data_IF_135896873078
#
_entry.id   IF_135896873078
#
_cell.length_a   1.000
_cell.length_b   1.000
_cell.length_c   1.000
_cell.angle_alpha   90.00
_cell.angle_beta   90.00
_cell.angle_gamma   90.00
#
_symmetry.space_group_name_H-M   'P 1'
#
loop_
_entity.id
_entity.type
_entity.pdbx_description
1 polymer ?
2 polymer ?
3 non-polymer ?
4 water ?
#
# COMPACT_ATOMS: atom_id res chain seq x y z
N UNK A 5 3.85 -2.30 -0.96
CA UNK A 5 5.25 -2.04 -1.35
C UNK A 5 6.16 -2.82 -0.41
N UNK A 6 5.89 -2.73 0.90
CA UNK A 6 6.61 -3.51 1.91
C UNK A 6 5.95 -3.35 3.28
N UNK A 7 5.45 -4.45 3.83
CA UNK A 7 4.83 -4.46 5.16
C UNK A 7 5.81 -5.01 6.17
N UNK A 8 5.82 -4.41 7.36
CA UNK A 8 6.77 -4.82 8.39
C UNK A 8 6.08 -4.80 9.75
N UNK A 9 6.45 -5.75 10.61
CA UNK A 9 5.96 -5.79 11.98
C UNK A 9 7.09 -5.33 12.90
N UNK A 10 6.77 -4.39 13.79
CA UNK A 10 7.74 -3.82 14.72
C UNK A 10 7.10 -3.79 16.09
N UNK A 11 7.77 -4.36 17.08
CA UNK A 11 7.29 -4.38 18.44
C UNK A 11 8.13 -3.41 19.27
N UNK A 12 7.45 -2.51 19.98
CA UNK A 12 8.14 -1.52 20.81
C UNK A 12 7.73 -1.72 22.27
N UNK A 13 8.71 -1.57 23.16
CA UNK A 13 8.45 -1.52 24.59
C UNK A 13 8.27 -0.05 24.98
N UNK A 14 7.12 0.28 25.57
CA UNK A 14 6.82 1.66 25.90
C UNK A 14 7.85 2.16 26.91
N UNK A 15 8.36 3.37 26.69
CA UNK A 15 9.29 3.98 27.62
C UNK A 15 8.60 4.92 28.59
N UNK A 16 9.43 5.58 29.41
CA UNK A 16 8.87 6.52 30.39
C UNK A 16 8.11 7.64 29.72
N UNK A 17 8.49 8.00 28.50
CA UNK A 17 7.85 9.09 27.75
C UNK A 17 6.92 8.59 26.67
N UNK A 18 6.50 7.33 26.75
CA UNK A 18 5.73 6.70 25.69
C UNK A 18 6.59 6.03 24.63
N UNK A 19 6.15 6.13 23.39
CA UNK A 19 6.83 5.42 22.32
C UNK A 19 7.85 6.26 21.60
N UNK A 20 7.85 7.56 21.78
CA UNK A 20 8.88 8.38 21.17
C UNK A 20 8.70 8.67 19.70
N UNK A 21 7.46 8.75 19.21
CA UNK A 21 7.19 9.20 17.85
C UNK A 21 5.84 9.90 17.82
N UNK A 22 5.57 10.57 16.71
CA UNK A 22 4.35 11.33 16.53
C UNK A 22 3.67 10.92 15.21
N UNK A 23 2.35 11.07 15.17
CA UNK A 23 1.58 10.67 14.02
C UNK A 23 0.60 11.78 13.63
N UNK A 24 0.31 11.84 12.34
CA UNK A 24 -0.76 12.70 11.84
C UNK A 24 -1.59 11.91 10.85
N UNK A 25 -2.77 12.43 10.55
CA UNK A 25 -3.66 11.85 9.57
C UNK A 25 -4.86 11.17 10.20
N UNK A 26 -5.58 10.45 9.35
CA UNK A 26 -6.84 9.84 9.73
C UNK A 26 -7.97 10.35 8.86
N UNK A 27 -9.11 9.66 8.97
CA UNK A 27 -10.25 10.02 8.13
C UNK A 27 -10.81 11.38 8.53
N UNK A 28 -10.72 11.72 9.81
CA UNK A 28 -11.20 12.99 10.31
C UNK A 28 -10.22 14.12 10.08
N UNK A 29 -8.92 13.82 9.91
CA UNK A 29 -7.88 14.86 9.85
C UNK A 29 -6.77 14.43 8.92
N UNK A 30 -7.05 14.41 7.62
CA UNK A 30 -5.98 14.06 6.66
C UNK A 30 -4.75 14.94 6.86
N UNK A 31 -3.59 14.34 6.61
CA UNK A 31 -2.32 15.07 6.71
C UNK A 31 -1.78 15.47 5.35
N UNK A 32 -2.07 14.67 4.31
CA UNK A 32 -1.86 15.02 2.93
C UNK A 32 -3.23 15.23 2.27
N UNK A 33 -3.23 15.68 1.02
CA UNK A 33 -4.47 15.99 0.33
C UNK A 33 -5.20 14.71 -0.04
N UNK A 34 -6.44 14.60 0.41
CA UNK A 34 -7.31 13.46 0.16
C UNK A 34 -6.67 12.13 0.56
N UNK A 35 -5.71 12.17 1.47
CA UNK A 35 -5.05 10.99 2.01
C UNK A 35 -5.47 10.81 3.47
N UNK A 36 -6.19 9.71 3.75
CA UNK A 36 -6.63 9.44 5.11
C UNK A 36 -5.64 8.57 5.91
N UNK A 37 -4.52 8.18 5.33
CA UNK A 37 -3.62 7.31 6.06
C UNK A 37 -3.07 8.00 7.33
N UNK A 38 -2.67 7.16 8.28
CA UNK A 38 -1.97 7.58 9.49
C UNK A 38 -0.48 7.40 9.27
N UNK A 39 0.27 8.50 9.31
CA UNK A 39 1.68 8.46 9.01
C UNK A 39 2.49 8.81 10.25
N UNK A 40 3.70 8.26 10.31
CA UNK A 40 4.69 8.67 11.30
C UNK A 40 5.25 10.00 10.84
N UNK A 41 5.21 11.02 11.70
CA UNK A 41 5.72 12.33 11.31
C UNK A 41 7.03 12.73 11.96
N UNK A 42 7.36 12.15 13.11
CA UNK A 42 8.63 12.44 13.76
C UNK A 42 9.03 11.24 14.62
N UNK A 43 10.34 10.98 14.70
CA UNK A 43 10.93 9.99 15.60
C UNK A 43 11.89 10.75 16.51
N UNK A 44 11.58 10.76 17.80
CA UNK A 44 12.25 11.66 18.73
C UNK A 44 13.60 11.05 19.15
N UNK A 45 14.69 11.83 19.13
CA UNK A 45 15.96 11.31 19.67
C UNK A 45 15.80 10.88 21.12
N UNK A 46 16.38 9.74 21.46
CA UNK A 46 16.34 9.26 22.82
C UNK A 46 15.06 8.57 23.23
N UNK A 47 14.08 8.46 22.32
CA UNK A 47 12.87 7.73 22.64
C UNK A 47 12.93 6.26 22.24
N UNK A 48 11.91 5.52 22.66
CA UNK A 48 11.90 4.07 22.42
C UNK A 48 11.96 3.72 20.94
N UNK A 49 11.16 4.41 20.11
CA UNK A 49 11.15 4.10 18.67
C UNK A 49 12.50 4.36 18.02
N UNK A 50 13.19 5.43 18.41
CA UNK A 50 14.50 5.74 17.80
C UNK A 50 15.54 4.73 18.26
N UNK A 51 15.49 4.36 19.53
CA UNK A 51 16.40 3.35 20.06
C UNK A 51 16.23 2.02 19.33
N UNK A 52 14.99 1.70 18.95
CA UNK A 52 14.73 0.47 18.20
C UNK A 52 15.29 0.58 16.79
N UNK A 53 15.13 1.74 16.15
CA UNK A 53 15.79 2.03 14.91
C UNK A 53 15.04 1.61 13.67
N UNK A 54 13.94 0.89 13.81
CA UNK A 54 13.27 0.34 12.64
C UNK A 54 12.25 1.28 12.05
N UNK A 55 11.52 2.02 12.88
CA UNK A 55 10.51 2.94 12.38
C UNK A 55 11.14 4.10 11.61
N UNK A 56 10.50 4.46 10.49
CA UNK A 56 10.97 5.54 9.64
C UNK A 56 9.88 6.60 9.51
N UNK A 57 10.32 7.84 9.26
CA UNK A 57 9.37 8.92 9.04
C UNK A 57 8.54 8.63 7.80
N UNK A 58 7.25 8.91 7.89
CA UNK A 58 6.26 8.70 6.84
C UNK A 58 5.90 7.24 6.59
N UNK A 59 6.37 6.31 7.43
CA UNK A 59 5.76 4.99 7.45
C UNK A 59 4.25 5.15 7.67
N UNK A 60 3.47 4.27 7.05
CA UNK A 60 2.02 4.25 7.23
C UNK A 60 1.70 3.22 8.28
N UNK A 61 0.91 3.60 9.28
CA UNK A 61 0.51 2.65 10.33
C UNK A 61 -0.62 1.82 9.75
N UNK A 62 -0.35 0.53 9.54
CA UNK A 62 -1.34 -0.39 9.00
C UNK A 62 -2.16 -1.01 10.12
N UNK A 63 -1.53 -1.37 11.24
CA UNK A 63 -2.25 -1.97 12.34
C UNK A 63 -1.50 -1.69 13.63
N UNK A 64 -2.26 -1.63 14.72
CA UNK A 64 -1.74 -1.54 16.08
C UNK A 64 -2.32 -2.72 16.85
N UNK A 65 -1.45 -3.56 17.40
CA UNK A 65 -1.87 -4.86 17.95
C UNK A 65 -2.72 -5.54 16.89
N UNK A 66 -3.91 -6.01 17.19
CA UNK A 66 -4.74 -6.71 16.21
C UNK A 66 -5.77 -5.79 15.56
N UNK A 67 -5.58 -4.47 15.64
CA UNK A 67 -6.57 -3.52 15.16
C UNK A 67 -6.04 -2.75 13.97
N UNK A 68 -6.72 -2.88 12.83
CA UNK A 68 -6.33 -2.23 11.60
C UNK A 68 -6.63 -0.75 11.67
N UNK A 69 -5.77 0.06 11.03
CA UNK A 69 -5.88 1.52 11.05
C UNK A 69 -5.95 2.14 9.65
N UNK A 70 -6.48 1.42 8.68
CA UNK A 70 -6.35 1.88 7.31
C UNK A 70 -7.42 2.91 6.91
N UNK A 71 -8.57 2.91 7.58
CA UNK A 71 -9.64 3.87 7.28
C UNK A 71 -10.34 4.26 8.57
N UNK A 72 -9.58 4.89 9.49
CA UNK A 72 -10.04 5.17 10.84
C UNK A 72 -9.76 6.61 11.22
N UNK A 73 -10.37 7.04 12.31
CA UNK A 73 -10.15 8.38 12.81
C UNK A 73 -8.86 8.45 13.63
N UNK A 74 -8.32 9.67 13.72
CA UNK A 74 -7.02 9.88 14.34
C UNK A 74 -7.01 9.31 15.75
N UNK A 75 -7.94 9.74 16.59
CA UNK A 75 -7.92 9.36 17.99
C UNK A 75 -8.04 7.87 18.19
N UNK A 76 -8.63 7.16 17.21
CA UNK A 76 -8.71 5.71 17.32
C UNK A 76 -7.31 5.10 17.35
N UNK A 77 -6.46 5.50 16.41
CA UNK A 77 -5.09 5.02 16.39
C UNK A 77 -4.31 5.51 17.60
N UNK A 78 -4.55 6.76 18.01
CA UNK A 78 -3.92 7.30 19.22
C UNK A 78 -4.23 6.41 20.42
N UNK A 79 -5.50 6.05 20.60
CA UNK A 79 -5.87 5.23 21.74
C UNK A 79 -5.20 3.85 21.68
N UNK A 80 -5.05 3.30 20.48
CA UNK A 80 -4.37 2.01 20.34
C UNK A 80 -2.93 2.11 20.80
N UNK A 81 -2.23 3.18 20.39
CA UNK A 81 -0.83 3.34 20.75
C UNK A 81 -0.65 3.75 22.20
N UNK A 82 -1.46 4.70 22.69
CA UNK A 82 -1.22 5.26 24.02
C UNK A 82 -1.67 4.36 25.17
N UNK A 83 -2.58 3.43 24.92
CA UNK A 83 -3.06 2.54 25.99
C UNK A 83 -2.56 1.11 25.79
N UNK A 85 -0.69 -0.63 28.20
CA UNK A 85 -0.01 -0.95 26.96
C UNK A 85 1.50 -0.95 27.12
N UNK A 86 2.01 -1.92 27.89
CA UNK A 86 3.44 -1.98 28.12
C UNK A 86 4.24 -2.38 26.88
N UNK A 87 3.61 -3.06 25.93
CA UNK A 87 4.26 -3.52 24.71
C UNK A 87 3.23 -3.40 23.58
N UNK A 88 3.66 -2.82 22.46
CA UNK A 88 2.78 -2.57 21.34
C UNK A 88 3.39 -3.12 20.06
N UNK A 89 2.60 -3.92 19.32
CA UNK A 89 3.01 -4.50 18.04
C UNK A 89 2.50 -3.63 16.90
N UNK A 90 3.42 -3.11 16.09
CA UNK A 90 3.08 -2.26 14.97
C UNK A 90 3.27 -2.99 13.64
N UNK A 91 2.25 -2.96 12.80
CA UNK A 91 2.38 -3.31 11.39
C UNK A 91 2.38 -2.00 10.61
N UNK A 92 3.45 -1.76 9.85
CA UNK A 92 3.58 -0.53 9.08
C UNK A 92 3.85 -0.84 7.61
N UNK A 93 3.59 0.16 6.75
CA UNK A 93 3.81 0.04 5.32
C UNK A 93 4.77 1.12 4.84
N UNK A 94 5.67 0.76 3.94
CA UNK A 94 6.61 1.74 3.39
C UNK A 94 7.01 1.41 1.95
N UNK B 5 -12.77 3.20 -1.57
CA UNK B 5 -12.49 3.53 -3.00
C UNK B 5 -11.22 4.39 -3.11
N UNK B 6 -10.12 3.77 -3.51
CA UNK B 6 -8.80 4.40 -3.53
C UNK B 6 -8.22 4.28 -4.92
N UNK B 7 -7.90 5.41 -5.53
CA UNK B 7 -7.28 5.44 -6.85
C UNK B 7 -5.78 5.57 -6.66
N UNK B 8 -5.01 4.88 -7.49
CA UNK B 8 -3.57 4.85 -7.33
C UNK B 8 -2.90 4.86 -8.70
N UNK B 9 -1.77 5.55 -8.79
CA UNK B 9 -0.95 5.57 -9.99
C UNK B 9 0.28 4.70 -9.74
N UNK B 10 0.56 3.80 -10.67
CA UNK B 10 1.65 2.84 -10.56
C UNK B 10 2.40 2.82 -11.88
N UNK B 11 3.72 2.96 -11.81
CA UNK B 11 4.56 2.87 -13.01
C UNK B 11 5.31 1.56 -12.95
N UNK B 12 5.18 0.76 -14.01
CA UNK B 12 5.83 -0.54 -14.07
C UNK B 12 6.81 -0.52 -15.23
N UNK B 13 7.99 -1.09 -15.00
CA UNK B 13 8.99 -1.30 -16.04
C UNK B 13 8.85 -2.71 -16.63
N UNK B 14 8.72 -2.74 -17.95
CA UNK B 14 8.53 -4.00 -18.66
C UNK B 14 9.73 -4.92 -18.50
N UNK B 15 9.47 -6.21 -18.21
CA UNK B 15 10.51 -7.21 -18.18
C UNK B 15 10.49 -8.03 -19.47
N UNK B 16 11.34 -9.05 -19.48
CA UNK B 16 11.40 -9.93 -20.64
C UNK B 16 10.08 -10.63 -20.91
N UNK B 17 9.26 -10.87 -19.87
CA UNK B 17 7.98 -11.55 -20.01
C UNK B 17 6.80 -10.58 -19.93
N UNK B 18 7.03 -9.31 -20.14
CA UNK B 18 6.00 -8.31 -19.94
C UNK B 18 5.95 -7.78 -18.52
N UNK B 19 4.75 -7.50 -18.02
CA UNK B 19 4.59 -6.86 -16.72
C UNK B 19 4.40 -7.84 -15.57
N UNK B 20 4.08 -9.10 -15.84
CA UNK B 20 4.00 -10.06 -14.78
C UNK B 20 2.72 -10.08 -14.00
N UNK B 21 1.59 -9.79 -14.63
CA UNK B 21 0.32 -9.95 -13.95
C UNK B 21 -0.73 -10.33 -14.99
N UNK B 22 -1.90 -10.75 -14.51
CA UNK B 22 -2.95 -11.23 -15.39
C UNK B 22 -4.24 -10.44 -15.15
N UNK B 23 -5.05 -10.29 -16.21
CA UNK B 23 -6.30 -9.57 -16.11
C UNK B 23 -7.44 -10.37 -16.75
N UNK B 24 -8.64 -10.18 -16.21
CA UNK B 24 -9.86 -10.68 -16.81
C UNK B 24 -10.88 -9.56 -16.79
N UNK B 25 -11.95 -9.75 -17.57
CA UNK B 25 -13.08 -8.83 -17.58
C UNK B 25 -13.10 -7.97 -18.83
N UNK B 26 -13.99 -7.00 -18.80
CA UNK B 26 -14.28 -6.16 -19.96
C UNK B 26 -15.74 -6.27 -20.34
N UNK B 27 -16.15 -5.32 -21.20
CA UNK B 27 -17.56 -5.25 -21.57
C UNK B 27 -17.98 -6.45 -22.40
N UNK B 28 -17.07 -7.01 -23.18
CA UNK B 28 -17.36 -8.17 -24.00
C UNK B 28 -17.30 -9.48 -23.20
N UNK B 29 -16.61 -9.52 -22.05
CA UNK B 29 -16.38 -10.78 -21.31
C UNK B 29 -16.30 -10.50 -19.82
N UNK B 30 -17.46 -10.23 -19.20
CA UNK B 30 -17.42 -10.00 -17.75
C UNK B 30 -16.75 -11.16 -17.05
N UNK B 31 -16.02 -10.85 -15.98
CA UNK B 31 -15.39 -11.87 -15.14
C UNK B 31 -16.24 -12.21 -13.91
N UNK B 32 -17.03 -11.25 -13.44
CA UNK B 32 -18.09 -11.43 -12.47
C UNK B 32 -19.39 -11.08 -13.15
N UNK B 33 -20.51 -11.50 -12.55
CA UNK B 33 -21.80 -11.37 -13.20
C UNK B 33 -22.19 -9.92 -13.37
N UNK B 34 -22.43 -9.55 -14.63
CA UNK B 34 -22.78 -8.19 -15.05
C UNK B 34 -21.78 -7.13 -14.60
N UNK B 35 -20.56 -7.54 -14.30
CA UNK B 35 -19.48 -6.61 -13.97
C UNK B 35 -18.56 -6.52 -15.18
N UNK B 36 -18.51 -5.35 -15.82
CA UNK B 36 -17.66 -5.18 -16.99
C UNK B 36 -16.26 -4.71 -16.61
N UNK B 37 -15.96 -4.59 -15.32
CA UNK B 37 -14.65 -4.08 -14.95
C UNK B 37 -13.55 -5.03 -15.42
N UNK B 38 -12.36 -4.47 -15.60
CA UNK B 38 -11.15 -5.24 -15.89
C UNK B 38 -10.36 -5.38 -14.59
N UNK B 39 -10.20 -6.62 -14.12
CA UNK B 39 -9.62 -6.89 -12.81
C UNK B 39 -8.27 -7.58 -12.93
N UNK B 40 -7.40 -7.34 -11.95
CA UNK B 40 -6.17 -8.10 -11.80
C UNK B 40 -6.56 -9.44 -11.20
N UNK B 41 -6.12 -10.53 -11.82
CA UNK B 41 -6.45 -11.86 -11.32
C UNK B 41 -5.27 -12.63 -10.78
N UNK B 42 -4.05 -12.26 -11.17
CA UNK B 42 -2.87 -12.90 -10.61
C UNK B 42 -1.69 -11.95 -10.71
N UNK B 43 -0.80 -12.04 -9.72
CA UNK B 43 0.49 -11.36 -9.71
C UNK B 43 1.53 -12.47 -9.69
N UNK B 44 2.31 -12.56 -10.75
CA UNK B 44 3.18 -13.72 -10.95
C UNK B 44 4.44 -13.55 -10.10
N UNK B 45 4.86 -14.58 -9.36
CA UNK B 45 6.13 -14.49 -8.63
C UNK B 45 7.25 -14.21 -9.61
N UNK B 46 8.17 -13.33 -9.20
CA UNK B 46 9.33 -13.02 -10.01
C UNK B 46 9.07 -12.07 -11.15
N UNK B 47 7.83 -11.59 -11.32
CA UNK B 47 7.55 -10.65 -12.37
C UNK B 47 7.66 -9.20 -11.90
N UNK B 48 7.57 -8.28 -12.86
CA UNK B 48 7.72 -6.86 -12.56
C UNK B 48 6.67 -6.39 -11.56
N UNK B 49 5.42 -6.81 -11.73
CA UNK B 49 4.36 -6.33 -10.84
C UNK B 49 4.61 -6.77 -9.40
N UNK B 50 5.10 -7.99 -9.23
CA UNK B 50 5.39 -8.47 -7.88
C UNK B 50 6.62 -7.76 -7.30
N UNK B 51 7.66 -7.59 -8.11
CA UNK B 51 8.87 -6.88 -7.68
C UNK B 51 8.54 -5.44 -7.24
N UNK B 52 7.58 -4.81 -7.92
CA UNK B 52 7.17 -3.46 -7.54
C UNK B 52 6.42 -3.48 -6.22
N UNK B 53 5.54 -4.45 -6.02
CA UNK B 53 4.92 -4.68 -4.75
C UNK B 53 3.65 -3.90 -4.53
N UNK B 54 3.28 -3.00 -5.42
CA UNK B 54 2.13 -2.17 -5.16
C UNK B 54 0.84 -2.80 -5.67
N UNK B 55 0.86 -3.46 -6.83
CA UNK B 55 -0.36 -4.01 -7.39
C UNK B 55 -0.92 -5.15 -6.56
N UNK B 56 -2.26 -5.19 -6.42
CA UNK B 56 -2.95 -6.20 -5.64
C UNK B 56 -3.96 -6.94 -6.51
N UNK B 57 -4.21 -8.21 -6.16
CA UNK B 57 -5.23 -8.99 -6.86
C UNK B 57 -6.60 -8.35 -6.70
N UNK B 58 -7.36 -8.31 -7.79
CA UNK B 58 -8.69 -7.72 -7.89
C UNK B 58 -8.65 -6.20 -7.88
N UNK B 59 -7.48 -5.58 -7.98
CA UNK B 59 -7.45 -4.17 -8.36
C UNK B 59 -8.19 -4.00 -9.70
N UNK B 60 -8.89 -2.88 -9.86
CA UNK B 60 -9.57 -2.54 -11.10
C UNK B 60 -8.70 -1.59 -11.91
N UNK B 61 -8.50 -1.90 -13.18
CA UNK B 61 -7.70 -1.04 -14.05
C UNK B 61 -8.54 0.15 -14.49
N UNK B 62 -8.12 1.34 -14.06
CA UNK B 62 -8.85 2.57 -14.37
C UNK B 62 -8.31 3.20 -15.64
N UNK B 63 -7.00 3.24 -15.81
CA UNK B 63 -6.39 3.86 -16.98
C UNK B 63 -5.03 3.22 -17.25
N UNK B 64 -4.66 3.21 -18.52
CA UNK B 64 -3.34 2.80 -19.00
C UNK B 64 -2.80 3.97 -19.82
N UNK B 65 -1.62 4.45 -19.44
CA UNK B 65 -1.19 5.77 -19.93
C UNK B 65 -2.32 6.75 -19.64
N UNK B 66 -2.60 7.65 -20.57
CA UNK B 66 -3.69 8.61 -20.39
C UNK B 66 -5.03 8.08 -20.92
N UNK B 67 -5.16 6.77 -21.12
CA UNK B 67 -6.31 6.19 -21.79
C UNK B 67 -7.17 5.47 -20.75
N UNK B 68 -8.43 5.88 -20.66
CA UNK B 68 -9.36 5.28 -19.72
C UNK B 68 -9.79 3.89 -20.19
N UNK B 69 -9.96 2.98 -19.23
CA UNK B 69 -10.31 1.59 -19.51
C UNK B 69 -11.58 1.18 -18.77
N UNK B 70 -12.48 2.12 -18.51
CA UNK B 70 -13.58 1.84 -17.61
C UNK B 70 -14.75 1.16 -18.30
N UNK B 71 -14.93 1.36 -19.61
CA UNK B 71 -16.03 0.73 -20.35
C UNK B 71 -15.52 0.33 -21.74
N UNK B 72 -14.56 -0.58 -21.74
CA UNK B 72 -13.84 -0.98 -22.94
C UNK B 72 -13.83 -2.50 -23.00
N UNK B 73 -13.44 -3.03 -24.16
CA UNK B 73 -13.36 -4.46 -24.34
C UNK B 73 -12.07 -5.00 -23.74
N UNK B 74 -12.06 -6.31 -23.47
CA UNK B 74 -10.92 -6.94 -22.80
C UNK B 74 -9.63 -6.67 -23.57
N UNK B 75 -9.58 -7.05 -24.85
CA UNK B 75 -8.35 -6.90 -25.62
C UNK B 75 -7.93 -5.46 -25.80
N UNK B 76 -8.86 -4.51 -25.65
CA UNK B 76 -8.49 -3.10 -25.69
C UNK B 76 -7.52 -2.79 -24.57
N UNK B 77 -7.85 -3.22 -23.35
CA UNK B 77 -6.95 -2.94 -22.24
C UNK B 77 -5.66 -3.75 -22.35
N UNK B 78 -5.76 -5.02 -22.76
CA UNK B 78 -4.57 -5.85 -22.92
C UNK B 78 -3.56 -5.18 -23.85
N UNK B 79 -4.01 -4.85 -25.07
CA UNK B 79 -3.14 -4.29 -26.08
C UNK B 79 -2.71 -2.87 -25.70
N UNK B 80 -3.56 -2.15 -24.96
CA UNK B 80 -3.13 -0.86 -24.44
C UNK B 80 -1.92 -1.03 -23.53
N UNK B 81 -1.94 -2.05 -22.67
CA UNK B 81 -0.81 -2.28 -21.78
C UNK B 81 0.43 -2.72 -22.54
N UNK B 82 0.24 -3.56 -23.57
CA UNK B 82 1.37 -4.13 -24.30
C UNK B 82 2.04 -3.13 -25.22
N UNK B 83 1.36 -2.04 -25.58
CA UNK B 83 1.92 -1.06 -26.49
C UNK B 83 2.25 0.25 -25.78
N UNK B 84 2.26 0.24 -24.43
CA UNK B 84 2.77 1.36 -23.67
C UNK B 84 4.29 1.38 -23.59
N UNK B 85 4.96 0.33 -24.04
CA UNK B 85 6.41 0.34 -24.16
C UNK B 85 7.11 -0.13 -22.91
N UNK B 86 8.35 0.34 -22.75
CA UNK B 86 9.16 -0.11 -21.62
C UNK B 86 8.65 0.46 -20.30
N UNK B 87 7.85 1.52 -20.35
CA UNK B 87 7.32 2.15 -19.14
C UNK B 87 5.82 2.31 -19.33
N UNK B 88 5.06 1.84 -18.36
CA UNK B 88 3.60 1.82 -18.45
C UNK B 88 3.06 2.41 -17.15
N UNK B 89 2.24 3.46 -17.28
CA UNK B 89 1.63 4.13 -16.14
C UNK B 89 0.23 3.57 -15.98
N UNK B 90 -0.03 2.93 -14.85
CA UNK B 90 -1.30 2.34 -14.52
C UNK B 90 -2.01 3.19 -13.48
N UNK B 91 -3.27 3.50 -13.72
CA UNK B 91 -4.15 4.01 -12.67
C UNK B 91 -5.07 2.85 -12.30
N UNK B 92 -5.08 2.45 -11.03
CA UNK B 92 -5.90 1.34 -10.58
C UNK B 92 -6.79 1.83 -9.44
N UNK B 93 -7.86 1.08 -9.20
CA UNK B 93 -8.86 1.39 -8.18
C UNK B 93 -9.00 0.19 -7.26
N UNK B 94 -9.15 0.46 -5.98
CA UNK B 94 -9.36 -0.60 -4.98
C UNK B 94 -10.18 -0.07 -3.81
N UNK C 5 1.47 -14.88 -1.41
CA UNK C 5 1.05 -13.89 -0.38
C UNK C 5 0.37 -12.66 -1.00
N UNK C 6 -0.60 -12.92 -1.88
CA UNK C 6 -1.41 -11.84 -2.44
C UNK C 6 -2.50 -11.48 -1.43
N UNK C 7 -2.45 -10.25 -0.91
CA UNK C 7 -3.47 -9.74 0.00
C UNK C 7 -4.45 -8.88 -0.78
N UNK C 8 -5.73 -9.01 -0.46
CA UNK C 8 -6.79 -8.27 -1.14
C UNK C 8 -7.96 -8.13 -0.18
N UNK C 9 -8.69 -7.03 -0.33
CA UNK C 9 -9.89 -6.75 0.45
C UNK C 9 -11.12 -7.09 -0.39
N UNK C 10 -12.12 -7.69 0.26
CA UNK C 10 -13.38 -8.11 -0.35
C UNK C 10 -14.50 -7.60 0.56
N UNK C 11 -15.46 -6.88 -0.03
CA UNK C 11 -16.57 -6.29 0.72
C UNK C 11 -17.82 -7.08 0.39
N UNK C 12 -18.52 -7.55 1.43
CA UNK C 12 -19.71 -8.39 1.30
C UNK C 12 -20.89 -7.78 2.04
N UNK C 13 -22.07 -7.84 1.41
CA UNK C 13 -23.33 -7.46 2.04
C UNK C 13 -24.02 -8.68 2.61
N UNK C 14 -24.32 -8.66 3.90
CA UNK C 14 -24.99 -9.79 4.54
C UNK C 14 -26.39 -10.00 3.97
N UNK C 15 -26.71 -11.24 3.64
CA UNK C 15 -28.04 -11.63 3.22
C UNK C 15 -28.80 -12.46 4.25
N UNK C 16 -29.96 -12.95 3.81
CA UNK C 16 -30.75 -13.85 4.65
C UNK C 16 -29.97 -15.11 5.01
N UNK C 17 -29.01 -15.50 4.20
CA UNK C 17 -28.20 -16.68 4.44
C UNK C 17 -26.88 -16.35 5.13
N UNK C 18 -26.77 -15.15 5.72
CA UNK C 18 -25.52 -14.74 6.30
C UNK C 18 -24.64 -14.20 5.20
N UNK C 19 -23.36 -14.55 5.24
CA UNK C 19 -22.40 -14.13 4.25
C UNK C 19 -22.25 -15.15 3.12
N UNK C 20 -22.75 -16.36 3.33
CA UNK C 20 -22.76 -17.33 2.27
C UNK C 20 -21.45 -18.05 2.06
N UNK C 21 -20.68 -18.26 3.13
CA UNK C 21 -19.49 -19.07 3.08
C UNK C 21 -19.25 -19.70 4.45
N UNK C 22 -18.32 -20.64 4.49
CA UNK C 22 -17.97 -21.36 5.70
C UNK C 22 -16.47 -21.28 5.87
N UNK C 23 -16.01 -21.39 7.13
CA UNK C 23 -14.61 -21.28 7.50
C UNK C 23 -14.17 -22.47 8.37
N UNK C 24 -12.90 -22.80 8.27
CA UNK C 24 -12.28 -23.75 9.19
C UNK C 24 -10.93 -23.16 9.63
N UNK C 25 -10.36 -23.78 10.64
CA UNK C 25 -9.03 -23.40 11.06
C UNK C 25 -9.02 -22.56 12.32
N UNK C 26 -7.82 -22.08 12.62
CA UNK C 26 -7.55 -21.35 13.84
C UNK C 26 -6.48 -22.01 14.70
N UNK C 27 -6.02 -21.24 15.68
CA UNK C 27 -4.94 -21.70 16.54
C UNK C 27 -5.36 -22.90 17.36
N UNK C 28 -6.67 -23.08 17.58
CA UNK C 28 -7.11 -24.20 18.41
C UNK C 28 -7.00 -25.54 17.68
N UNK C 29 -6.90 -25.54 16.36
CA UNK C 29 -6.94 -26.78 15.59
C UNK C 29 -6.13 -26.60 14.32
N UNK C 30 -4.81 -26.63 14.43
CA UNK C 30 -3.98 -26.48 13.23
C UNK C 30 -4.38 -27.44 12.12
N UNK C 31 -4.36 -26.96 10.88
CA UNK C 31 -4.65 -27.78 9.72
C UNK C 31 -3.37 -28.02 8.91
N UNK C 32 -3.37 -29.11 8.15
CA UNK C 32 -2.35 -29.41 7.14
C UNK C 32 -0.98 -29.25 7.78
N UNK C 33 -0.04 -28.54 7.18
CA UNK C 33 1.32 -28.42 7.72
C UNK C 33 1.39 -27.53 8.95
N UNK C 34 0.61 -27.85 9.98
CA UNK C 34 0.61 -27.09 11.23
C UNK C 34 0.29 -25.61 10.99
N UNK C 35 -0.66 -25.37 10.10
CA UNK C 35 -1.07 -24.01 9.76
C UNK C 35 -2.25 -23.63 10.64
N UNK C 36 -2.08 -22.58 11.45
CA UNK C 36 -3.12 -22.13 12.38
C UNK C 36 -4.05 -21.10 11.76
N UNK C 37 -3.90 -20.83 10.46
CA UNK C 37 -4.70 -19.83 9.79
C UNK C 37 -6.18 -20.21 9.76
N UNK C 38 -7.03 -19.20 9.56
CA UNK C 38 -8.45 -19.38 9.30
C UNK C 38 -8.67 -19.25 7.80
N UNK C 39 -9.12 -20.34 7.17
CA UNK C 39 -9.27 -20.39 5.72
C UNK C 39 -10.72 -20.68 5.32
N UNK C 40 -11.04 -20.31 4.09
CA UNK C 40 -12.36 -20.54 3.52
C UNK C 40 -12.47 -21.99 3.07
N UNK C 41 -13.51 -22.68 3.55
CA UNK C 41 -13.73 -24.07 3.21
C UNK C 41 -14.91 -24.28 2.28
N UNK C 42 -15.82 -23.31 2.16
CA UNK C 42 -16.96 -23.43 1.27
C UNK C 42 -17.46 -22.05 0.84
N UNK C 43 -17.85 -21.95 -0.43
CA UNK C 43 -18.56 -20.80 -1.00
C UNK C 43 -19.88 -21.34 -1.57
N UNK C 44 -21.00 -20.94 -0.98
CA UNK C 44 -22.32 -21.49 -1.32
C UNK C 44 -22.93 -20.75 -2.49
N UNK C 45 -23.50 -21.47 -3.46
CA UNK C 45 -24.24 -20.77 -4.52
C UNK C 45 -25.39 -19.96 -3.93
N UNK C 46 -25.63 -18.79 -4.50
CA UNK C 46 -26.73 -17.96 -4.08
C UNK C 46 -26.50 -17.13 -2.85
N UNK C 47 -25.30 -17.22 -2.25
CA UNK C 47 -24.97 -16.44 -1.08
C UNK C 47 -24.22 -15.16 -1.42
N UNK C 48 -24.00 -14.35 -0.37
CA UNK C 48 -23.34 -13.07 -0.56
C UNK C 48 -21.97 -13.24 -1.19
N UNK C 49 -21.21 -14.24 -0.75
CA UNK C 49 -19.88 -14.43 -1.30
C UNK C 49 -19.97 -14.74 -2.79
N UNK C 50 -20.95 -15.55 -3.18
CA UNK C 50 -21.08 -15.87 -4.60
C UNK C 50 -21.55 -14.66 -5.38
N UNK C 51 -22.46 -13.86 -4.80
CA UNK C 51 -22.94 -12.68 -5.51
C UNK C 51 -21.79 -11.73 -5.85
N UNK C 52 -20.84 -11.57 -4.92
CA UNK C 52 -19.67 -10.74 -5.20
C UNK C 52 -18.68 -11.44 -6.12
N UNK C 53 -18.41 -12.74 -5.88
CA UNK C 53 -17.64 -13.56 -6.78
C UNK C 53 -16.16 -13.61 -6.52
N UNK C 54 -15.65 -12.82 -5.57
CA UNK C 54 -14.20 -12.74 -5.36
C UNK C 54 -13.66 -13.78 -4.38
N UNK C 55 -14.38 -14.06 -3.31
CA UNK C 55 -13.88 -14.98 -2.30
C UNK C 55 -13.78 -16.39 -2.86
N UNK C 56 -12.65 -17.06 -2.58
CA UNK C 56 -12.40 -18.41 -3.07
C UNK C 56 -12.10 -19.36 -1.91
N UNK C 57 -12.41 -20.64 -2.13
CA UNK C 57 -12.06 -21.67 -1.17
C UNK C 57 -10.53 -21.73 -1.00
N UNK C 58 -10.12 -21.93 0.25
CA UNK C 58 -8.75 -21.97 0.73
C UNK C 58 -8.10 -20.58 0.80
N UNK C 59 -8.82 -19.49 0.52
CA UNK C 59 -8.35 -18.16 0.90
C UNK C 59 -8.12 -18.08 2.41
N UNK C 60 -7.07 -17.38 2.81
CA UNK C 60 -6.80 -17.17 4.23
C UNK C 60 -7.38 -15.83 4.66
N UNK C 61 -8.14 -15.83 5.75
CA UNK C 61 -8.73 -14.59 6.25
C UNK C 61 -7.70 -13.85 7.09
N UNK C 62 -7.31 -12.66 6.64
CA UNK C 62 -6.33 -11.86 7.38
C UNK C 62 -7.02 -10.98 8.41
N UNK C 63 -8.18 -10.39 8.07
CA UNK C 63 -8.88 -9.46 8.96
C UNK C 63 -10.37 -9.41 8.66
N UNK C 64 -11.15 -9.10 9.70
CA UNK C 64 -12.57 -8.83 9.56
C UNK C 64 -12.86 -7.47 10.18
N UNK C 65 -13.33 -6.53 9.37
CA UNK C 65 -13.60 -5.16 9.80
C UNK C 65 -12.48 -4.60 10.68
N UNK C 66 -11.32 -4.40 10.11
CA UNK C 66 -10.19 -3.83 10.86
C UNK C 66 -9.79 -4.67 12.09
N UNK C 67 -10.22 -5.92 12.16
CA UNK C 67 -9.85 -6.82 13.26
C UNK C 67 -9.01 -7.95 12.67
N UNK C 68 -7.76 -8.03 13.11
CA UNK C 68 -6.82 -9.01 12.59
C UNK C 68 -7.11 -10.40 13.12
N UNK C 69 -6.97 -11.38 12.24
CA UNK C 69 -7.29 -12.77 12.54
C UNK C 69 -6.08 -13.66 12.29
N UNK C 70 -4.88 -13.09 12.46
CA UNK C 70 -3.68 -13.79 12.01
C UNK C 70 -3.21 -14.86 12.97
N UNK C 71 -3.52 -14.74 14.26
CA UNK C 71 -3.12 -15.73 15.25
C UNK C 71 -4.24 -15.86 16.27
N UNK C 72 -5.41 -16.30 15.81
CA UNK C 72 -6.62 -16.32 16.63
C UNK C 72 -7.25 -17.70 16.57
N UNK C 73 -8.09 -17.98 17.56
CA UNK C 73 -8.85 -19.20 17.65
C UNK C 73 -10.13 -19.05 16.81
N UNK C 74 -10.72 -20.20 16.48
CA UNK C 74 -11.78 -20.28 15.49
C UNK C 74 -12.95 -19.34 15.77
N UNK C 75 -13.62 -19.52 16.91
CA UNK C 75 -14.85 -18.78 17.14
C UNK C 75 -14.63 -17.28 17.22
N UNK C 76 -13.40 -16.83 17.52
CA UNK C 76 -13.15 -15.40 17.56
C UNK C 76 -13.49 -14.78 16.20
N UNK C 77 -13.01 -15.40 15.12
CA UNK C 77 -13.34 -14.95 13.79
C UNK C 77 -14.81 -15.17 13.49
N UNK C 78 -15.38 -16.30 13.93
CA UNK C 78 -16.80 -16.55 13.74
C UNK C 78 -17.62 -15.42 14.34
N UNK C 79 -17.36 -15.09 15.60
CA UNK C 79 -18.12 -14.04 16.28
C UNK C 79 -17.85 -12.68 15.67
N UNK C 80 -16.64 -12.44 15.19
CA UNK C 80 -16.36 -11.20 14.47
C UNK C 80 -17.19 -11.11 13.21
N UNK C 81 -17.26 -12.20 12.44
CA UNK C 81 -18.06 -12.18 11.22
C UNK C 81 -19.55 -11.98 11.49
N UNK C 82 -20.09 -12.57 12.54
CA UNK C 82 -21.52 -12.47 12.76
C UNK C 82 -21.92 -11.13 13.35
N UNK C 83 -20.98 -10.39 13.95
CA UNK C 83 -21.30 -9.09 14.58
C UNK C 83 -20.66 -7.92 13.84
N UNK C 84 -20.25 -8.11 12.58
CA UNK C 84 -19.63 -7.05 11.79
C UNK C 84 -20.63 -6.16 11.07
N UNK C 85 -21.92 -6.41 11.20
CA UNK C 85 -22.92 -5.52 10.62
C UNK C 85 -23.47 -6.00 9.27
N UNK C 86 -24.20 -5.07 8.63
CA UNK C 86 -24.82 -5.37 7.33
C UNK C 86 -23.80 -5.50 6.20
N UNK C 87 -22.60 -4.95 6.37
CA UNK C 87 -21.53 -4.98 5.38
C UNK C 87 -20.25 -5.36 6.11
N UNK C 88 -19.53 -6.33 5.56
CA UNK C 88 -18.35 -6.88 6.21
C UNK C 88 -17.19 -6.82 5.23
N UNK C 89 -16.10 -6.21 5.66
CA UNK C 89 -14.90 -6.08 4.86
C UNK C 89 -13.93 -7.18 5.27
N UNK C 90 -13.59 -8.04 4.33
CA UNK C 90 -12.66 -9.13 4.55
C UNK C 90 -11.33 -8.77 3.90
N UNK C 91 -10.25 -8.90 4.64
CA UNK C 91 -8.93 -8.96 4.05
C UNK C 91 -8.50 -10.42 4.02
N UNK C 92 -8.17 -10.90 2.82
CA UNK C 92 -7.79 -12.28 2.65
C UNK C 92 -6.43 -12.32 1.97
N UNK C 93 -5.79 -13.47 2.10
CA UNK C 93 -4.50 -13.78 1.49
C UNK C 93 -4.66 -15.05 0.68
N UNK C 94 -4.06 -15.06 -0.51
CA UNK C 94 -4.05 -16.25 -1.35
C UNK C 94 -2.74 -16.32 -2.12
N UNK D 6 17.20 10.78 9.70
CA UNK D 6 15.98 10.00 9.31
C UNK D 6 15.94 9.78 7.79
N UNK D 7 16.05 8.52 7.37
CA UNK D 7 16.02 8.18 5.96
C UNK D 7 14.64 7.67 5.56
N UNK D 8 14.18 8.07 4.39
CA UNK D 8 12.86 7.68 3.90
C UNK D 8 12.86 7.67 2.37
N UNK D 9 11.99 6.84 1.79
CA UNK D 9 11.82 6.81 0.34
C UNK D 9 10.57 7.57 -0.10
N UNK D 10 10.70 8.33 -1.17
CA UNK D 10 9.62 9.15 -1.73
C UNK D 10 9.59 8.88 -3.21
N UNK D 11 8.41 8.53 -3.74
CA UNK D 11 8.22 8.18 -5.14
C UNK D 11 7.41 9.29 -5.79
N UNK D 12 7.91 9.83 -6.89
CA UNK D 12 7.29 10.95 -7.58
C UNK D 12 7.03 10.61 -9.04
N UNK D 13 5.85 10.99 -9.52
CA UNK D 13 5.51 10.86 -10.92
C UNK D 13 5.84 12.15 -11.63
N UNK D 14 6.69 12.08 -12.66
CA UNK D 14 7.08 13.27 -13.40
C UNK D 14 5.87 13.87 -14.10
N UNK D 15 5.72 15.20 -13.98
CA UNK D 15 4.70 15.93 -14.68
C UNK D 15 5.26 16.75 -15.84
N UNK D 16 4.35 17.52 -16.46
CA UNK D 16 4.74 18.40 -17.57
C UNK D 16 5.78 19.42 -17.13
N UNK D 17 5.82 19.75 -15.84
CA UNK D 17 6.79 20.68 -15.30
C UNK D 17 7.96 19.97 -14.62
N UNK D 18 8.16 18.69 -14.92
CA UNK D 18 9.18 17.89 -14.27
C UNK D 18 8.70 17.30 -12.96
N UNK D 19 9.56 17.28 -11.97
CA UNK D 19 9.19 16.73 -10.67
C UNK D 19 8.67 17.79 -9.71
N UNK D 20 8.84 19.07 -10.04
CA UNK D 20 8.30 20.12 -9.21
C UNK D 20 9.13 20.43 -7.99
N UNK D 21 10.45 20.25 -8.06
CA UNK D 21 11.34 20.71 -7.00
C UNK D 21 12.68 21.09 -7.63
N UNK D 22 13.50 21.74 -6.83
CA UNK D 22 14.79 22.23 -7.25
C UNK D 22 15.85 21.77 -6.25
N UNK D 23 17.08 21.64 -6.72
CA UNK D 23 18.16 21.14 -5.88
C UNK D 23 19.36 22.09 -5.93
N UNK D 24 20.11 22.11 -4.84
CA UNK D 24 21.38 22.78 -4.73
C UNK D 24 22.35 21.82 -4.06
N UNK D 25 23.62 22.18 -4.06
CA UNK D 25 24.60 21.38 -3.37
C UNK D 25 25.44 20.55 -4.32
N UNK D 26 26.19 19.64 -3.73
CA UNK D 26 27.15 18.82 -4.45
C UNK D 26 28.56 19.03 -3.92
N UNK D 27 29.44 18.12 -4.37
CA UNK D 27 30.84 18.15 -3.97
C UNK D 27 31.53 19.41 -4.48
N UNK D 28 31.06 19.93 -5.61
CA UNK D 28 31.53 21.17 -6.21
C UNK D 28 30.95 22.41 -5.55
N UNK D 29 29.95 22.25 -4.66
CA UNK D 29 29.26 23.41 -4.08
C UNK D 29 28.98 23.15 -2.60
N UNK D 30 30.01 23.11 -1.77
CA UNK D 30 29.77 23.00 -0.33
C UNK D 30 28.84 24.11 0.18
N UNK D 31 27.91 23.74 1.05
CA UNK D 31 26.98 24.70 1.63
C UNK D 31 27.08 24.70 3.14
N UNK D 32 27.01 25.89 3.73
CA UNK D 32 26.84 26.09 5.17
C UNK D 32 28.03 25.44 5.88
N UNK D 33 27.81 24.47 6.76
CA UNK D 33 28.84 23.77 7.49
C UNK D 33 29.67 22.78 6.67
N UNK D 34 30.18 23.20 5.52
CA UNK D 34 31.00 22.30 4.70
C UNK D 34 30.22 21.04 4.33
N UNK D 35 28.91 21.19 4.13
CA UNK D 35 28.05 20.08 3.74
C UNK D 35 28.05 19.98 2.22
N UNK D 36 28.53 18.85 1.70
CA UNK D 36 28.62 18.61 0.26
C UNK D 36 27.38 17.92 -0.28
N UNK D 37 26.37 17.72 0.57
CA UNK D 37 25.16 17.04 0.16
C UNK D 37 24.42 17.79 -0.93
N UNK D 38 23.52 17.07 -1.59
CA UNK D 38 22.56 17.64 -2.51
C UNK D 38 21.26 17.79 -1.72
N UNK D 39 20.79 19.02 -1.56
CA UNK D 39 19.60 19.29 -0.75
C UNK D 39 18.49 19.92 -1.58
N UNK D 40 17.29 19.80 -1.05
CA UNK D 40 16.12 20.40 -1.67
C UNK D 40 16.07 21.87 -1.31
N UNK D 41 15.99 22.74 -2.33
CA UNK D 41 15.92 24.18 -2.14
C UNK D 41 14.54 24.76 -2.45
N UNK D 42 13.68 24.05 -3.17
CA UNK D 42 12.35 24.55 -3.47
C UNK D 42 11.40 23.38 -3.74
N UNK D 43 10.18 23.51 -3.24
CA UNK D 43 9.06 22.62 -3.54
C UNK D 43 7.97 23.50 -4.14
N UNK D 44 7.69 23.29 -5.41
CA UNK D 44 6.82 24.20 -6.17
C UNK D 44 5.39 23.77 -5.99
N UNK D 45 4.47 24.71 -5.71
CA UNK D 45 3.04 24.38 -5.73
C UNK D 45 2.63 23.82 -7.09
N UNK D 46 1.77 22.81 -7.07
CA UNK D 46 1.27 22.22 -8.28
C UNK D 46 2.20 21.26 -8.96
N UNK D 47 3.38 21.01 -8.40
CA UNK D 47 4.29 20.05 -8.98
C UNK D 47 4.11 18.67 -8.37
N UNK D 48 4.84 17.69 -8.93
CA UNK D 48 4.76 16.33 -8.43
C UNK D 48 5.12 16.25 -6.95
N UNK D 49 6.17 16.96 -6.53
CA UNK D 49 6.59 16.90 -5.14
C UNK D 49 5.50 17.44 -4.23
N UNK D 50 4.82 18.50 -4.67
CA UNK D 50 3.73 19.04 -3.88
C UNK D 50 2.52 18.11 -3.90
N UNK D 51 2.24 17.49 -5.05
CA UNK D 51 1.10 16.58 -5.13
C UNK D 51 1.26 15.41 -4.19
N UNK D 52 2.49 14.87 -4.07
CA UNK D 52 2.77 13.79 -3.14
C UNK D 52 2.78 14.29 -1.70
N UNK D 53 3.40 15.46 -1.46
CA UNK D 53 3.35 16.13 -0.17
C UNK D 53 4.46 15.78 0.80
N UNK D 54 5.28 14.79 0.48
CA UNK D 54 6.28 14.33 1.45
C UNK D 54 7.61 15.08 1.38
N UNK D 55 8.10 15.38 0.19
CA UNK D 55 9.40 16.03 0.08
C UNK D 55 9.35 17.43 0.68
N UNK D 56 10.38 17.77 1.46
CA UNK D 56 10.44 19.05 2.14
C UNK D 56 11.75 19.77 1.84
N UNK D 57 11.71 21.10 1.93
CA UNK D 57 12.89 21.91 1.75
C UNK D 57 13.95 21.53 2.78
N UNK D 58 15.20 21.51 2.34
CA UNK D 58 16.39 21.14 3.10
C UNK D 58 16.50 19.63 3.35
N UNK D 59 15.59 18.82 2.82
CA UNK D 59 15.81 17.39 2.75
C UNK D 59 17.09 17.13 1.97
N UNK D 60 17.84 16.10 2.40
CA UNK D 60 19.06 15.66 1.73
C UNK D 60 18.75 14.46 0.83
N UNK D 61 19.19 14.52 -0.42
CA UNK D 61 18.98 13.42 -1.36
C UNK D 61 20.09 12.38 -1.16
N UNK D 62 19.70 11.17 -0.75
CA UNK D 62 20.66 10.08 -0.56
C UNK D 62 20.84 9.27 -1.83
N UNK D 63 19.76 9.04 -2.56
CA UNK D 63 19.80 8.22 -3.76
C UNK D 63 18.69 8.65 -4.71
N UNK D 64 18.96 8.46 -6.00
CA UNK D 64 17.97 8.64 -7.06
C UNK D 64 17.82 7.29 -7.76
N UNK D 65 16.61 6.74 -7.70
CA UNK D 65 16.38 5.35 -8.08
C UNK D 65 17.38 4.44 -7.38
N UNK D 66 18.30 3.83 -8.11
CA UNK D 66 19.27 2.92 -7.52
C UNK D 66 20.68 3.51 -7.44
N UNK D 67 20.83 4.81 -7.61
CA UNK D 67 22.13 5.46 -7.72
C UNK D 67 22.32 6.37 -6.51
N UNK D 68 23.36 6.09 -5.74
CA UNK D 68 23.64 6.88 -4.55
C UNK D 68 24.16 8.23 -4.96
N UNK D 69 23.74 9.27 -4.23
CA UNK D 69 24.12 10.66 -4.53
C UNK D 69 24.85 11.28 -3.35
N UNK D 70 25.57 10.47 -2.58
CA UNK D 70 26.04 10.89 -1.27
C UNK D 70 27.30 11.73 -1.36
N UNK D 71 28.10 11.57 -2.41
CA UNK D 71 29.35 12.31 -2.55
C UNK D 71 29.60 12.60 -4.02
N UNK D 72 28.73 13.39 -4.64
CA UNK D 72 28.76 13.62 -6.07
C UNK D 72 28.59 15.11 -6.34
N UNK D 73 28.92 15.50 -7.56
CA UNK D 73 28.79 16.87 -8.01
C UNK D 73 27.36 17.19 -8.42
N UNK D 74 27.04 18.49 -8.43
CA UNK D 74 25.69 18.95 -8.69
C UNK D 74 25.15 18.36 -9.99
N UNK D 75 25.85 18.60 -11.10
CA UNK D 75 25.32 18.18 -12.38
C UNK D 75 25.12 16.67 -12.48
N UNK D 76 25.86 15.89 -11.68
CA UNK D 76 25.66 14.45 -11.70
C UNK D 76 24.24 14.10 -11.24
N UNK D 77 23.82 14.66 -10.12
CA UNK D 77 22.48 14.38 -9.63
C UNK D 77 21.42 14.95 -10.57
N UNK D 78 21.68 16.12 -11.15
CA UNK D 78 20.77 16.67 -12.14
C UNK D 78 20.55 15.64 -13.26
N UNK D 79 21.66 15.10 -13.78
CA UNK D 79 21.59 14.13 -14.85
C UNK D 79 20.91 12.85 -14.41
N UNK D 80 21.15 12.42 -13.16
CA UNK D 80 20.42 11.27 -12.62
C UNK D 80 18.93 11.55 -12.59
N UNK D 81 18.54 12.74 -12.12
CA UNK D 81 17.12 13.09 -12.07
C UNK D 81 16.54 13.19 -13.46
N UNK D 82 17.33 13.65 -14.43
CA UNK D 82 16.83 13.85 -15.79
C UNK D 82 16.61 12.54 -16.54
N UNK D 83 17.30 11.46 -16.15
CA UNK D 83 17.19 10.19 -16.84
C UNK D 83 16.50 9.11 -16.01
N UNK D 84 15.74 9.52 -14.99
CA UNK D 84 15.13 8.57 -14.07
C UNK D 84 13.78 8.04 -14.56
N UNK D 85 13.27 8.57 -15.66
CA UNK D 85 12.02 8.04 -16.22
C UNK D 85 10.76 8.76 -15.74
N UNK D 86 9.62 8.10 -15.98
CA UNK D 86 8.32 8.66 -15.60
C UNK D 86 8.10 8.61 -14.09
N UNK D 87 8.82 7.77 -13.37
CA UNK D 87 8.67 7.65 -11.93
C UNK D 87 10.05 7.59 -11.30
N UNK D 88 10.27 8.40 -10.26
CA UNK D 88 11.57 8.52 -9.65
C UNK D 88 11.43 8.26 -8.16
N UNK D 89 12.21 7.30 -7.66
CA UNK D 89 12.23 6.97 -6.25
C UNK D 89 13.41 7.69 -5.59
N UNK D 90 13.11 8.59 -4.67
CA UNK D 90 14.13 9.33 -3.95
C UNK D 90 14.25 8.78 -2.55
N UNK D 91 15.48 8.50 -2.14
CA UNK D 91 15.80 8.28 -0.74
C UNK D 91 16.37 9.59 -0.22
N UNK D 92 15.74 10.16 0.80
CA UNK D 92 16.16 11.44 1.37
C UNK D 92 16.36 11.28 2.86
N UNK D 93 17.13 12.20 3.43
CA UNK D 93 17.43 12.24 4.84
C UNK D 93 17.08 13.64 5.36
N UNK D 94 16.53 13.71 6.56
CA UNK D 94 16.25 14.98 7.20
C UNK D 94 16.46 14.88 8.70
N UNK E 1 -5.45 24.13 9.16
CA UNK E 1 -4.00 24.33 9.22
C UNK E 1 -3.28 23.00 9.34
N UNK E 2 -1.97 22.99 9.06
CA UNK E 2 -1.22 21.74 8.95
C UNK E 2 -0.67 21.16 10.24
N UNK E 3 -0.79 21.85 11.38
CA UNK E 3 -0.08 21.37 12.56
C UNK E 3 -0.79 20.35 13.46
N UNK E 4 -1.99 19.88 13.15
CA UNK E 4 -2.56 18.79 13.98
C UNK E 4 -1.67 17.56 13.95
N UNK E 5 -1.24 17.14 15.14
CA UNK E 5 -0.34 16.01 15.33
C UNK E 5 -0.51 15.51 16.76
N UNK E 6 -0.17 14.25 16.98
CA UNK E 6 -0.18 13.67 18.32
C UNK E 6 1.09 12.87 18.50
N UNK E 7 1.80 13.15 19.60
CA UNK E 7 2.96 12.38 20.03
C UNK E 7 2.48 11.25 20.93
N UNK E 8 3.07 10.07 20.75
CA UNK E 8 2.70 8.89 21.51
C UNK E 8 3.91 8.19 22.12
N UNK F 1 -17.57 -19.98 -20.08
CA UNK F 1 -16.63 -20.59 -19.13
C UNK F 1 -15.72 -19.58 -18.44
N UNK F 2 -15.12 -19.99 -17.31
CA UNK F 2 -14.39 -19.03 -16.46
C UNK F 2 -12.94 -18.78 -16.81
N UNK F 3 -12.35 -19.50 -17.75
CA UNK F 3 -10.91 -19.38 -17.95
C UNK F 3 -10.43 -18.29 -18.91
N UNK F 4 -11.31 -17.56 -19.62
CA UNK F 4 -10.81 -16.45 -20.46
C UNK F 4 -10.06 -15.43 -19.59
N UNK F 5 -8.77 -15.26 -19.89
CA UNK F 5 -7.89 -14.37 -19.16
C UNK F 5 -6.69 -14.09 -20.05
N UNK F 6 -6.01 -12.99 -19.76
CA UNK F 6 -4.80 -12.66 -20.49
C UNK F 6 -3.69 -12.27 -19.51
N UNK F 7 -2.52 -12.87 -19.65
CA UNK F 7 -1.34 -12.46 -18.92
C UNK F 7 -0.64 -11.35 -19.69
N UNK F 8 -0.18 -10.33 -18.96
CA UNK F 8 0.48 -9.20 -19.56
C UNK F 8 1.80 -8.92 -18.81
N UNK G 1 -16.53 -33.74 8.34
CA UNK G 1 -15.09 -33.76 8.61
C UNK G 1 -14.89 -33.58 10.12
N UNK G 2 -13.71 -33.94 10.65
CA UNK G 2 -13.51 -33.87 12.11
C UNK G 2 -13.05 -32.50 12.60
N UNK G 3 -12.63 -31.60 11.70
CA UNK G 3 -12.13 -30.33 12.18
C UNK G 3 -13.27 -29.34 12.40
N UNK G 4 -13.09 -28.40 13.32
CA UNK G 4 -14.09 -27.35 13.52
C UNK G 4 -14.34 -26.57 12.23
N UNK G 5 -15.61 -26.41 11.87
CA UNK G 5 -16.00 -25.68 10.68
C UNK G 5 -17.34 -25.01 10.96
N UNK G 6 -17.53 -23.82 10.40
CA UNK G 6 -18.73 -23.04 10.66
C UNK G 6 -19.21 -22.33 9.40
N UNK G 7 -20.50 -22.43 9.13
CA UNK G 7 -21.09 -21.60 8.09
C UNK G 7 -21.44 -20.25 8.68
N UNK G 8 -21.09 -19.19 7.96
CA UNK G 8 -21.30 -17.83 8.41
C UNK G 8 -22.04 -17.05 7.32
N UNK H 3 26.76 28.81 -5.38
CA UNK H 3 26.06 27.53 -5.47
C UNK H 3 24.82 27.63 -6.34
N UNK H 4 24.92 27.17 -7.60
CA UNK H 4 23.74 27.19 -8.48
C UNK H 4 22.64 26.25 -7.99
N UNK H 5 21.44 26.46 -8.54
CA UNK H 5 20.28 25.63 -8.25
C UNK H 5 19.66 25.21 -9.57
N UNK H 6 19.11 23.99 -9.58
CA UNK H 6 18.47 23.44 -10.75
C UNK H 6 17.09 22.91 -10.39
N UNK H 7 16.09 23.35 -11.13
CA UNK H 7 14.76 22.76 -11.02
C UNK H 7 14.74 21.46 -11.82
N UNK H 8 14.09 20.45 -11.25
CA UNK H 8 14.05 19.13 -11.87
C UNK H 8 12.61 18.65 -12.05
X LIG I 1 -28.84 -17.91 8.15
X LIG I 1 -29.18 -17.04 8.98
X LIG I 1 -27.65 -18.25 7.94
X LIG I 1 -29.94 -18.61 7.35
X LIG I 1 -31.39 -18.23 7.60
X LIG I 1 -32.04 -17.75 6.63
X LIG I 1 -31.88 -18.42 8.73
X LIG I 1 -29.85 -19.57 7.52
X LIG I 1 -29.75 -18.46 6.40
X LIG J 1 -0.28 -7.18 5.16
X LIG J 1 -1.35 -6.75 5.64
X LIG J 1 0.65 -7.71 5.82
X LIG J 1 -0.09 -7.06 3.65
X LIG J 1 -1.30 -6.44 2.97
X LIG J 1 -1.30 -6.37 1.72
X LIG J 1 -2.22 -6.00 3.69
X LIG J 1 0.07 -7.94 3.27
X LIG J 1 0.69 -6.52 3.47
X LIG K 1 15.23 6.25 10.90
X LIG K 1 15.13 5.15 11.49
X LIG K 1 15.82 6.37 9.80
X LIG K 1 14.65 7.49 11.56
X LIG K 1 15.48 8.03 12.72
X LIG K 1 16.64 7.58 12.86
X LIG K 1 14.99 8.90 13.47
X LIG K 1 13.75 7.29 11.88
X LIG K 1 14.57 8.20 10.89
#
# INVERSE_FOLDING_TARGET
GPLGSQYLDIVLLRGSSGLGFSIAGGTDNPHFDNDTSIYITKVIPGGAAEADGRLKVYDTIVAVDDQLMEDVAHQVCVDALKSAGSEVKLRVKR
GPLGSQYLDIVLLRGSSGLGFSIAGGTDNPHFDNDTSIYITKVIPGGAAEADGRLKVYDTIVAVDDQLMEDVAHQVCVDALKSAGSEVKLRVKR
GPLGSQYLDIVLLRGSSGLGFSIAGGTDNPHFDNDTSIYITKVIPGGAAEADGRLKVYDTIVAVDDQLMEDVAHQVCVDALKSAGSEVKLRVKR
GPLGSQYLDIVLLRGSSGLGFSIAGGTDNPHFDNDTSIYITKVIPGGAAEADGRLKVYDTIVAVDDQLMEDVAHQVCVDALKSAGSEVKLRVKR
NPNPETSV
NPNPETSV
NPNPETSV
NPNPETSV
MLA C1 O1A O1B C2 C3 O3A O3B HC21 HC22
MLA C1 O1A O1B C2 C3 O3A O3B HC21 HC22
MLA C1 O1A O1B C2 C3 O3A O3B HC21 HC22
#
